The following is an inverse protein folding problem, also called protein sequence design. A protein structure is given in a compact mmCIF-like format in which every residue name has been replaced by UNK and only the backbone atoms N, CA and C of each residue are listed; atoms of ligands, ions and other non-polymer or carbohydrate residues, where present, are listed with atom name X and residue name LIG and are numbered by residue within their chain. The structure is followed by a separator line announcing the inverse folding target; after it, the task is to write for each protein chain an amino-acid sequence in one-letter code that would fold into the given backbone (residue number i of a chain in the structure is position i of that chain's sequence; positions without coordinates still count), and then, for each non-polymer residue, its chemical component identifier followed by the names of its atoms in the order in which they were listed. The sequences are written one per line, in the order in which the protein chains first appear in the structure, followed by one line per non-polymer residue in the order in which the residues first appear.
data_IF_384336193047
#
_entry.id   IF_384336193047
#
_cell.length_a   1.000
_cell.length_b   1.000
_cell.length_c   1.000
_cell.angle_alpha   90.00
_cell.angle_beta   90.00
_cell.angle_gamma   90.00
#
_symmetry.space_group_name_H-M   'P 1'
#
loop_
_entity.id
_entity.type
_entity.pdbx_description
1 polymer ?
#
# COMPACT_ATOMS: atom_id res chain seq x y z
N UNK A 1 35.70 -25.89 38.50
CA UNK A 1 35.13 -25.28 37.87
C UNK A 1 34.60 -25.46 36.29
N UNK A 2 34.51 -26.62 36.33
CA UNK A 2 34.75 -27.36 34.68
C UNK A 2 32.74 -28.13 34.69
N UNK A 3 32.52 -28.62 35.96
CA UNK A 3 31.18 -29.37 35.93
C UNK A 3 30.17 -28.01 35.65
N UNK A 4 30.02 -27.15 36.19
CA UNK A 4 29.03 -25.94 35.87
C UNK A 4 28.48 -25.38 34.26
N UNK A 5 30.00 -25.90 33.59
CA UNK A 5 29.61 -25.39 32.23
C UNK A 5 29.53 -26.11 31.41
N UNK A 6 29.27 -27.58 31.85
CA UNK A 6 28.80 -28.85 31.04
C UNK A 6 27.34 -29.07 30.93
N UNK A 7 26.85 -28.77 32.04
CA UNK A 7 25.34 -28.64 32.82
C UNK A 7 25.04 -26.88 31.97
N UNK A 8 25.19 -26.18 31.60
CA UNK A 8 25.15 -24.54 30.63
C UNK A 8 24.70 -25.19 29.84
N UNK A 9 26.31 -26.08 29.35
CA UNK A 9 25.61 -26.16 27.62
C UNK A 9 24.67 -27.53 27.29
N UNK A 10 24.02 -28.29 28.02
CA UNK A 10 23.70 -29.51 27.90
C UNK A 10 22.06 -28.69 27.88
N UNK A 11 21.52 -27.71 29.01
CA UNK A 11 20.43 -26.82 28.97
C UNK A 11 20.02 -26.29 27.69
N UNK A 12 21.03 -25.28 27.37
CA UNK A 12 21.30 -24.54 25.98
C UNK A 12 20.46 -25.27 24.75
N UNK A 13 21.46 -26.53 24.56
CA UNK A 13 20.82 -27.76 23.69
C UNK A 13 19.98 -28.23 23.72
N UNK A 14 19.34 -28.62 24.87
CA UNK A 14 17.99 -29.24 25.02
C UNK A 14 17.02 -28.15 24.60
N UNK A 15 17.14 -26.45 24.19
CA UNK A 15 16.47 -25.74 24.26
C UNK A 15 16.67 -25.39 22.77
N UNK A 16 17.45 -25.80 22.07
CA UNK A 16 17.29 -25.35 20.73
C UNK A 16 16.64 -26.65 20.00
N UNK A 17 16.84 -27.94 20.44
CA UNK A 17 16.04 -29.33 20.12
C UNK A 17 14.53 -28.73 20.15
N UNK A 18 14.00 -28.35 21.41
CA UNK A 18 12.97 -27.98 21.64
C UNK A 18 11.98 -27.03 20.81
N UNK A 19 12.95 -25.80 20.12
CA UNK A 19 12.76 -24.81 19.22
C UNK A 19 12.72 -25.50 18.10
N UNK A 20 13.32 -26.19 17.39
CA UNK A 20 13.45 -27.09 16.22
C UNK A 20 12.36 -28.07 16.33
N UNK A 21 11.49 -28.81 16.69
CA UNK A 21 10.70 -29.27 17.10
C UNK A 21 9.26 -29.03 17.16
N UNK A 22 9.13 -27.93 17.39
CA UNK A 22 8.05 -26.75 17.53
C UNK A 22 7.70 -26.22 16.66
N UNK A 23 9.15 -25.45 15.91
CA UNK A 23 8.91 -24.83 14.62
C UNK A 23 8.55 -25.96 12.86
N UNK A 24 9.07 -27.17 13.26
CA UNK A 24 8.67 -28.57 11.95
C UNK A 24 6.89 -28.92 12.01
N UNK A 25 6.82 -28.88 13.56
CA UNK A 25 5.05 -29.68 13.94
C UNK A 25 3.82 -28.55 13.60
N UNK A 26 4.47 -27.84 12.96
CA UNK A 26 2.80 -26.71 12.52
C UNK A 26 2.26 -27.06 11.73
N UNK A 27 2.83 -28.35 10.54
CA UNK A 27 1.93 -28.84 9.20
C UNK A 27 0.50 -29.62 9.37
N UNK A 28 0.15 -29.70 10.92
CA UNK A 28 -0.88 -30.34 11.09
C UNK A 28 -2.08 -29.93 11.96
N UNK A 29 -3.15 -29.00 11.77
CA UNK A 29 -4.35 -28.88 11.84
C UNK A 29 -4.67 -29.59 13.50
N UNK A 30 -4.65 -28.94 14.79
CA UNK A 30 -5.98 -28.95 15.09
C UNK A 30 -6.34 -28.18 16.39
N UNK A 31 -7.81 -28.07 16.71
CA UNK A 31 -7.82 -26.95 18.63
C UNK A 31 -7.94 -27.68 19.45
N UNK A 32 -7.98 -27.25 20.31
CA UNK A 32 -8.55 -26.68 21.64
C UNK A 32 -8.07 -26.42 23.08
N UNK A 33 -8.61 -24.52 23.10
CA UNK A 33 -9.01 -24.46 24.36
C UNK A 33 -7.86 -24.07 25.71
N UNK A 34 -7.47 -23.06 26.22
CA UNK A 34 -7.93 -22.67 27.22
C UNK A 34 -8.05 -20.99 27.29
N UNK A 35 -8.59 -20.39 28.00
CA UNK A 35 -9.26 -19.10 28.16
C UNK A 35 -8.06 -18.23 28.93
N UNK A 36 -7.66 -17.29 27.79
CA UNK A 36 -7.40 -15.91 28.28
C UNK A 36 -7.96 -14.94 27.38
N UNK A 37 -8.50 -14.00 27.62
CA UNK A 37 -9.19 -12.95 27.41
C UNK A 37 -8.03 -12.09 26.68
N UNK A 38 -7.42 -12.29 25.65
CA UNK A 38 -6.91 -11.86 24.64
C UNK A 38 -8.32 -11.20 23.76
N UNK A 39 -7.97 -9.59 23.38
CA UNK A 39 -8.79 -9.62 22.60
C UNK A 39 -8.46 -9.53 21.10
N UNK A 40 -9.01 -11.04 20.64
CA UNK A 40 -8.81 -10.75 18.98
C UNK A 40 -9.25 -9.68 18.46
N UNK A 41 -8.64 -8.74 17.84
CA UNK A 41 -9.02 -7.76 16.97
C UNK A 41 -8.94 -9.15 16.18
N UNK A 42 -10.48 -8.86 15.40
CA UNK A 42 -10.70 -9.53 13.86
C UNK A 42 -10.18 -9.07 13.38
N UNK A 43 -9.00 -8.09 12.93
CA UNK A 43 -8.60 -7.49 11.99
C UNK A 43 -8.91 -7.41 10.68
N UNK A 44 -10.23 -6.41 10.34
CA UNK A 44 -11.16 -6.83 9.24
C UNK A 44 -9.57 -6.84 8.40
N UNK A 45 -10.44 -7.78 7.36
CA UNK A 45 -9.39 -8.02 5.91
C UNK A 45 -9.30 -7.08 4.72
N UNK A 46 -10.60 -5.80 5.38
CA UNK A 46 -10.29 -4.87 4.53
C UNK A 46 -9.72 -3.37 4.83
N UNK A 47 -9.64 -3.69 6.25
CA UNK A 47 -8.39 -2.59 6.92
C UNK A 47 -6.89 -3.24 6.91
N UNK A 48 -6.74 -4.37 6.71
CA UNK A 48 -5.37 -4.90 6.43
C UNK A 48 -5.18 -4.52 5.36
N UNK A 49 -5.70 -4.87 4.32
CA UNK A 49 -5.41 -4.37 2.53
C UNK A 49 -5.16 -2.57 2.55
N UNK A 50 -5.85 -1.97 3.24
CA UNK A 50 -5.82 -0.75 3.36
C UNK A 50 -4.42 -0.17 4.06
N UNK A 51 -4.45 -0.59 5.29
CA UNK A 51 -3.22 -0.03 6.13
C UNK A 51 -1.57 -0.91 4.92
N UNK A 52 -1.82 -1.71 4.11
CA UNK A 52 -0.96 -2.15 3.12
C UNK A 52 -0.27 -1.18 2.88
N UNK A 53 -1.48 -0.54 1.40
CA UNK A 53 -1.96 0.68 0.54
C UNK A 53 -0.92 2.06 0.73
N UNK A 54 -1.50 1.60 2.36
CA UNK A 54 -1.01 3.21 3.07
C UNK A 54 0.55 3.10 3.45
N UNK A 55 0.98 2.25 3.38
CA UNK A 55 2.37 1.70 3.96
C UNK A 55 3.15 1.85 2.96
N UNK A 56 2.90 1.47 1.19
CA UNK A 56 3.20 1.10 -0.03
C UNK A 56 3.08 3.08 -0.14
N UNK A 57 2.13 4.13 0.11
CA UNK A 57 1.85 5.49 0.13
C UNK A 57 3.26 6.35 0.47
N UNK A 58 3.16 5.77 2.03
CA UNK A 58 4.11 6.60 2.75
C UNK A 58 5.82 6.54 2.51
N UNK A 59 6.01 4.82 2.30
CA UNK A 59 7.14 4.40 1.12
C UNK A 59 7.57 5.27 0.38
N UNK A 60 6.13 5.26 -0.32
CA UNK A 60 6.71 6.55 -2.01
C UNK A 60 7.06 7.91 -1.28
N UNK A 61 6.40 8.17 -0.32
CA UNK A 61 6.73 9.82 -0.17
C UNK A 61 8.14 9.53 0.71
N UNK A 62 8.63 8.62 1.63
CA UNK A 62 9.97 8.82 1.75
C UNK A 62 10.83 9.00 0.54
N UNK A 63 10.73 8.01 -0.24
CA UNK A 63 11.75 8.06 -1.45
C UNK A 63 11.31 9.36 -2.56
N UNK A 64 10.04 9.66 -2.44
CA UNK A 64 10.73 11.26 -3.36
C UNK A 64 11.09 11.73 -2.71
N UNK A 65 10.83 12.33 -0.31
CA UNK A 65 11.65 13.13 -0.22
C UNK A 65 13.38 12.79 -0.55
N UNK A 66 14.17 11.91 -0.45
CA UNK A 66 15.05 11.49 -0.43
C UNK A 66 15.84 11.44 -2.10
N UNK A 67 14.54 11.51 -2.94
CA UNK A 67 15.17 11.44 -4.54
C UNK A 67 15.65 13.13 -4.54
N UNK A 68 15.95 13.95 -4.01
CA UNK A 68 16.45 15.07 -4.24
C UNK A 68 15.53 16.17 -5.57
N UNK A 69 14.48 15.77 -5.86
CA UNK A 69 13.38 16.50 -6.94
C UNK A 69 13.47 17.71 -6.15
N UNK A 70 12.61 18.79 -7.15
CA UNK A 70 12.58 20.09 -6.55
C UNK A 70 11.43 20.71 -5.85
N UNK A 71 11.27 21.37 -4.64
CA UNK A 71 10.27 21.14 -3.96
C UNK A 71 8.86 21.33 -4.17
N UNK A 72 8.75 22.16 -5.55
CA UNK A 72 7.25 22.25 -6.50
C UNK A 72 6.78 20.65 -6.34
N UNK A 73 7.83 20.18 -7.13
CA UNK A 73 7.44 19.11 -7.73
C UNK A 73 7.18 17.92 -6.29
N UNK A 74 8.06 17.87 -5.43
CA UNK A 74 7.43 16.67 -4.46
C UNK A 74 6.30 17.53 -3.59
N UNK A 75 6.10 18.51 -3.50
CA UNK A 75 4.72 18.97 -2.68
C UNK A 75 3.22 18.51 -3.73
N UNK A 76 3.56 18.41 -4.91
CA UNK A 76 2.50 17.76 -5.69
C UNK A 76 2.45 16.61 -5.57
N UNK A 77 3.62 15.65 -5.38
CA UNK A 77 3.49 14.05 -5.07
C UNK A 77 2.79 14.05 -4.00
N UNK A 78 3.34 14.37 -2.56
CA UNK A 78 2.47 14.98 -1.51
C UNK A 78 1.03 14.88 -1.29
N UNK A 79 0.69 15.65 -1.88
CA UNK A 79 -0.79 16.08 -1.96
C UNK A 79 -1.68 15.35 -2.35
N UNK A 80 -1.18 14.38 -3.45
CA UNK A 80 -1.84 13.76 -4.19
C UNK A 80 -1.93 12.24 -3.52
N UNK A 81 -0.73 11.70 -2.74
CA UNK A 81 -0.63 11.23 -1.56
C UNK A 81 -0.87 10.61 -0.33
N UNK A 82 -1.34 12.31 0.05
CA UNK A 82 -2.52 12.55 1.29
C UNK A 82 -3.91 12.86 1.16
N UNK A 83 -4.10 12.92 -0.40
CA UNK A 83 -5.92 12.90 -0.88
C UNK A 83 -5.60 11.53 -0.73
N UNK A 84 -5.25 10.63 -1.56
CA UNK A 84 -5.44 9.30 -1.52
C UNK A 84 -5.67 8.58 0.02
N UNK A 85 -4.73 8.63 1.04
CA UNK A 85 -4.32 8.52 1.71
C UNK A 85 -5.66 8.43 2.85
N UNK A 86 -6.04 10.10 2.74
CA UNK A 86 -7.45 10.59 3.27
C UNK A 86 -8.82 9.45 2.51
N UNK A 87 -8.57 9.08 1.06
CA UNK A 87 -9.88 9.13 0.29
C UNK A 87 -10.01 7.32 0.50
N UNK A 88 -8.70 6.44 0.96
CA UNK A 88 -9.10 4.94 0.85
C UNK A 88 -10.21 4.35 1.89
N UNK A 89 -10.36 5.24 3.24
CA UNK A 89 -10.83 5.09 4.18
C UNK A 89 -12.18 5.14 4.04
N UNK A 90 -12.37 6.11 3.30
CA UNK A 90 -14.13 6.79 3.52
C UNK A 90 -14.52 5.91 1.99
N UNK A 91 -13.68 5.45 0.93
CA UNK A 91 -14.15 5.00 -0.25
C UNK A 91 -14.81 3.29 0.41
N UNK A 92 -14.54 2.81 1.36
CA UNK A 92 -14.68 1.40 1.92
C UNK A 92 -15.63 1.47 2.85
N UNK A 93 -16.12 2.33 3.65
CA UNK A 93 -17.05 2.65 4.46
C UNK A 93 -18.42 2.88 2.93
N UNK A 94 -18.42 3.25 2.10
CA UNK A 94 -19.12 3.38 1.40
C UNK A 94 -20.12 2.83 0.04
N UNK A 95 -18.35 2.06 -0.90
CA UNK A 95 -18.65 1.01 -1.82
C UNK A 95 -19.10 -0.04 -1.42
N UNK A 96 -20.37 -0.34 -1.28
CA UNK A 96 -20.47 -1.87 -0.70
C UNK A 96 -21.10 -2.32 -1.95
N UNK A 97 -20.89 -1.80 -3.01
CA UNK A 97 -21.03 -2.71 -3.79
C UNK A 97 -19.87 -3.07 -4.79
N UNK A 98 -19.89 -4.35 -4.73
CA UNK A 98 -18.20 -5.37 -5.54
C UNK A 98 -17.53 -4.75 -5.34
N UNK A 99 -17.00 -3.58 -4.57
CA UNK A 99 -15.89 -3.18 -4.40
C UNK A 99 -14.68 -2.95 -5.57
N UNK A 100 -15.48 -2.53 -6.47
CA UNK A 100 -14.55 -2.14 -7.66
C UNK A 100 -14.23 -0.71 -7.51
N UNK A 101 -14.71 -0.04 -7.52
CA UNK A 101 -14.04 1.08 -7.46
C UNK A 101 -13.22 1.39 -5.64
N UNK A 102 -12.89 0.73 -4.50
CA UNK A 102 -12.19 0.59 -3.56
C UNK A 102 -11.33 -0.07 -4.08
N UNK A 103 -11.13 -1.55 -4.90
CA UNK A 103 -10.14 -2.06 -5.63
C UNK A 103 -9.48 -1.31 -6.69
N UNK A 104 -9.90 -0.51 -7.92
CA UNK A 104 -9.23 0.79 -8.50
C UNK A 104 -8.54 1.62 -7.83
N UNK A 105 -8.79 2.15 -6.88
CA UNK A 105 -8.20 3.18 -5.98
C UNK A 105 -7.12 2.86 -5.43
N UNK A 106 -7.16 1.62 -4.88
CA UNK A 106 -5.91 0.78 -4.15
C UNK A 106 -4.92 0.62 -5.41
N UNK A 107 -4.81 0.05 -6.48
CA UNK A 107 -4.37 -0.12 -7.74
C UNK A 107 -3.85 1.07 -8.42
N UNK A 108 -4.56 2.09 -8.11
CA UNK A 108 -3.94 3.21 -8.23
C UNK A 108 -3.11 3.95 -7.53
N UNK A 109 -3.09 3.78 -6.05
CA UNK A 109 -2.28 4.26 -5.28
C UNK A 109 -1.22 3.17 -4.75
N UNK A 110 -1.22 1.64 -5.41
CA UNK A 110 0.08 0.49 -4.78
C UNK A 110 0.77 0.23 -6.04
N UNK A 111 -0.06 1.12 -7.06
CA UNK A 111 0.84 0.22 -8.62
C UNK A 111 0.96 1.56 -9.16
N UNK A 112 0.17 2.64 -9.62
CA UNK A 112 0.09 2.75 -10.79
C UNK A 112 0.72 4.30 -10.37
N UNK A 113 0.27 5.30 -9.48
CA UNK A 113 1.23 6.68 -9.00
C UNK A 113 2.28 5.75 -8.61
N UNK A 114 2.76 4.87 -7.99
CA UNK A 114 4.25 4.84 -8.10
C UNK A 114 5.08 4.42 -9.10
N UNK A 115 4.20 3.27 -9.60
CA UNK A 115 5.15 2.65 -11.13
C UNK A 115 4.93 3.39 -12.35
N UNK A 116 3.93 3.99 -12.69
CA UNK A 116 3.92 4.76 -14.29
C UNK A 116 3.85 6.09 -14.19
N UNK A 117 4.22 6.70 -12.58
CA UNK A 117 4.04 8.13 -12.52
C UNK A 117 5.66 8.62 -11.82
N UNK A 118 5.56 8.41 -10.40
CA UNK A 118 6.36 8.88 -9.81
C UNK A 118 7.65 7.94 -9.87
N UNK A 119 8.09 6.68 -9.83
CA UNK A 119 9.58 5.89 -10.11
C UNK A 119 9.83 6.62 -11.35
N UNK A 120 9.12 6.38 -12.63
CA UNK A 120 10.31 6.60 -13.77
C UNK A 120 10.85 7.41 -13.43
N UNK A 121 10.40 8.80 -12.86
CA UNK A 121 10.57 9.95 -13.08
C UNK A 121 11.87 10.65 -11.86
N UNK A 122 11.69 9.86 -10.64
CA UNK A 122 12.88 10.43 -9.73
C UNK A 122 13.64 9.12 -10.04
N UNK A 123 14.26 7.88 -10.91
CA UNK A 123 14.85 7.65 -11.36
C UNK A 123 16.11 7.61 -12.30
N UNK A 124 15.48 8.94 -12.77
CA UNK A 124 16.09 9.49 -14.05
C UNK A 124 17.49 10.34 -13.17
N UNK A 125 18.85 10.38 -14.27
CA UNK A 125 19.80 11.14 -13.24
C UNK A 125 19.01 12.32 -13.74
N UNK A 126 19.99 13.82 -13.07
CA UNK A 126 19.19 14.93 -12.50
C UNK A 126 19.08 15.98 -13.89
N UNK A 127 20.18 15.74 -14.75
CA UNK A 127 20.20 16.34 -16.15
C UNK A 127 19.22 15.96 -16.90
N UNK A 128 18.24 14.65 -16.91
CA UNK A 128 17.08 13.89 -17.14
C UNK A 128 15.98 14.81 -16.94
N UNK A 129 16.09 14.23 -15.31
CA UNK A 129 15.06 15.30 -14.66
C UNK A 129 14.64 16.46 -14.78
N UNK A 130 15.90 17.41 -15.15
CA UNK A 130 15.37 18.75 -15.56
C UNK A 130 14.84 18.80 -16.65
N UNK A 131 15.07 17.85 -18.04
CA UNK A 131 14.44 17.83 -18.95
C UNK A 131 13.20 18.73 -19.30
N UNK A 132 12.55 19.51 -19.80
CA UNK A 132 10.81 19.70 -19.79
C UNK A 132 10.13 18.57 -20.69
N UNK A 133 10.70 18.28 -21.10
CA UNK A 133 9.76 16.79 -21.60
C UNK A 133 9.15 16.09 -19.97
N UNK A 134 10.41 15.53 -19.80
CA UNK A 134 10.51 14.75 -18.36
C UNK A 134 9.52 15.34 -17.41
N UNK A 135 9.50 16.88 -17.37
CA UNK A 135 9.14 18.11 -16.08
C UNK A 135 7.44 17.64 -16.81
N UNK A 136 7.43 17.92 -18.18
CA UNK A 136 5.87 18.02 -18.38
C UNK A 136 5.11 16.19 -18.33
N UNK A 137 5.82 15.75 -18.85
CA UNK A 137 5.29 14.32 -18.53
C UNK A 137 4.97 13.72 -17.18
N UNK A 138 5.77 14.10 -16.10
CA UNK A 138 5.56 13.71 -15.29
C UNK A 138 4.11 14.48 -14.92
N UNK A 139 3.91 16.18 -14.80
CA UNK A 139 3.02 17.13 -14.73
C UNK A 139 1.69 16.41 -15.19
N UNK A 140 1.77 16.18 -16.30
CA UNK A 140 0.61 15.78 -17.13
C UNK A 140 0.03 14.89 -16.24
N UNK A 141 0.87 13.30 -15.46
CA UNK A 141 0.54 12.24 -15.19
C UNK A 141 -0.47 12.57 -13.66
N UNK A 142 0.40 13.81 -12.89
CA UNK A 142 -0.08 13.68 -11.57
C UNK A 142 -1.43 14.89 -11.73
N UNK A 143 -1.57 15.79 -12.43
CA UNK A 143 -2.58 16.16 -12.92
C UNK A 143 -3.99 15.72 -13.36
N UNK A 144 -3.51 14.78 -14.50
CA UNK A 144 -4.68 13.52 -14.58
C UNK A 144 -5.09 12.89 -13.39
N UNK A 145 -4.25 12.45 -12.59
CA UNK A 145 -4.85 11.29 -11.55
C UNK A 145 -5.18 12.79 -10.12
N UNK A 146 -4.87 13.51 -9.79
CA UNK A 146 -5.57 14.76 -8.90
C UNK A 146 -6.97 14.92 -9.42
N UNK A 147 -7.05 14.88 -10.76
CA UNK A 147 -8.25 15.05 -11.25
C UNK A 147 -9.40 14.10 -10.92
N UNK A 148 -8.82 12.62 -11.01
CA UNK A 148 -9.54 11.67 -11.09
C UNK A 148 -9.86 11.70 -9.67
N UNK A 149 -8.73 12.07 -8.59
CA UNK A 149 -9.29 11.63 -7.21
C UNK A 149 -10.31 12.33 -6.67
N UNK A 150 -10.05 13.58 -7.22
CA UNK A 150 -11.00 14.63 -6.95
C UNK A 150 -12.69 14.49 -7.53
N UNK A 151 -12.29 13.96 -8.34
CA UNK A 151 -13.78 13.55 -9.07
C UNK A 151 -14.27 12.10 -7.96
N UNK A 152 -13.45 11.35 -7.30
CA UNK A 152 -13.77 10.50 -6.54
C UNK A 152 -14.88 11.40 -5.60
N UNK A 153 -13.78 11.80 -4.92
CA UNK A 153 -14.05 12.68 -3.55
C UNK A 153 -15.44 13.04 -3.40
N UNK A 154 -15.93 13.91 -4.62
CA UNK A 154 -17.29 14.45 -4.58
C UNK A 154 -18.17 13.31 -4.76
N UNK A 155 -18.11 12.03 -5.87
CA UNK A 155 -18.57 11.08 -5.71
C UNK A 155 -19.56 10.33 -4.80
N UNK A 156 -18.11 9.71 -3.51
CA UNK A 156 -18.26 9.86 -2.26
C UNK A 156 -19.22 11.07 -1.67
N UNK A 157 -18.93 11.99 -1.63
CA UNK A 157 -19.85 13.06 -0.62
C UNK A 157 -21.21 13.03 -1.21
N UNK A 158 -21.88 13.07 -2.84
CA UNK A 158 -22.82 12.99 -2.95
C UNK A 158 -23.06 11.27 -2.33
N UNK A 159 -22.67 10.39 -2.61
CA UNK A 159 -23.34 9.27 -1.81
C UNK A 159 -24.09 8.82 -3.54
N UNK A 160 -23.18 9.01 -4.27
CA UNK A 160 -23.84 8.42 -5.85
C UNK A 160 -23.02 7.13 -5.85
N UNK A 161 -24.07 5.97 -5.59
CA UNK A 161 -23.34 4.74 -5.86
C UNK A 161 -23.45 3.84 -6.76
N UNK A 162 -24.52 4.89 -7.91
CA UNK A 162 -24.92 4.28 -8.93
C UNK A 162 -23.54 4.88 -9.90
N UNK A 163 -22.81 5.69 -9.60
CA UNK A 163 -22.12 6.09 -10.48
C UNK A 163 -20.44 5.75 -10.60
N UNK A 164 -20.50 4.67 -9.28
CA UNK A 164 -19.21 4.01 -8.70
C UNK A 164 -18.46 3.17 -9.70
N UNK A 165 -19.50 2.11 -10.11
CA UNK A 165 -18.68 1.20 -10.77
C UNK A 165 -18.84 1.89 -12.47
N UNK A 166 -18.98 2.53 -12.88
CA UNK A 166 -19.28 3.55 -14.13
C UNK A 166 -17.66 4.14 -13.94
N UNK A 167 -17.73 5.13 -12.85
CA UNK A 167 -15.75 5.44 -12.44
C UNK A 167 -14.91 4.51 -12.43
N UNK A 168 -15.09 3.41 -11.95
CA UNK A 168 -14.41 2.26 -11.32
C UNK A 168 -13.79 1.61 -12.91
N UNK A 169 -14.89 1.58 -13.74
CA UNK A 169 -14.72 0.79 -15.62
C UNK A 169 -13.89 1.93 -16.03
N UNK A 170 -13.93 3.21 -15.69
CA UNK A 170 -13.49 4.46 -17.00
C UNK A 170 -11.78 4.41 -15.64
N UNK A 171 -11.57 4.58 -15.15
CA UNK A 171 -10.32 4.40 -14.36
C UNK A 171 -9.16 3.42 -14.65
N UNK A 172 -10.09 2.13 -14.41
CA UNK A 172 -9.50 0.87 -15.05
C UNK A 172 -8.59 1.08 -16.89
N UNK A 173 -10.22 1.54 -17.29
CA UNK A 173 -9.72 1.90 -18.50
C UNK A 173 -8.22 3.09 -18.74
N UNK A 174 -8.14 3.83 -18.19
CA UNK A 174 -7.17 4.96 -18.08
C UNK A 174 -6.06 4.90 -17.56
N UNK A 175 -6.02 3.88 -16.49
CA UNK A 175 -4.29 3.49 -15.74
C UNK A 175 -4.39 2.32 -15.73
N UNK A 176 -5.06 1.33 -16.21
CA UNK A 176 -4.71 -0.14 -16.01
C UNK A 176 -4.59 -0.89 -17.75
N UNK A 177 -4.94 -0.12 -18.72
CA UNK A 177 -4.52 -1.13 -19.55
C UNK A 177 -3.65 -1.22 -20.63
N UNK A 178 -2.51 -0.86 -19.72
CA UNK A 178 -0.83 -0.86 -20.49
C UNK A 178 -0.48 -2.65 -19.43
N UNK A 179 -1.48 -3.42 -19.63
CA UNK A 179 -1.00 -4.85 -19.20
C UNK A 179 -1.10 -5.81 -20.04
N UNK A 180 -1.80 -5.77 -20.98
CA UNK A 180 -1.49 -6.86 -22.50
C UNK A 180 0.05 -6.21 -23.78
N UNK A 181 0.98 -6.84 -23.11
CA UNK A 181 2.18 -6.88 -23.73
C UNK A 181 2.57 -7.85 -23.20
#
# INVERSE_FOLDING_TARGET
MTIGILIALAIILAITIAAWIILNKTNKKSTTASTDKQNAETTDPKKARTDLVVETLLKLNIDIRISGITEKTMLVCEDIIDSLINLLPRIEEQDTLDGELSWTVRRIASEYLPNKCVYPYIRLSQAQRDSEENISSLNQSLSKLKTEITNIDELIAKKDVQSFKSKAEFLNQRFMTDGEA
#
